data_IF_940010677510
#
_entry.id   IF_940010677510
#
_cell.length_a   1.000
_cell.length_b   1.000
_cell.length_c   1.000
_cell.angle_alpha   90.00
_cell.angle_beta   90.00
_cell.angle_gamma   90.00
#
_symmetry.space_group_name_H-M   'P 1'
#
loop_
_entity.id
_entity.type
_entity.pdbx_description
1 polymer ?
#
# COMPACT_ATOMS: atom_id res chain seq x y z
N UNK A 1 9.27 16.67 -3.66
CA UNK A 1 8.07 17.28 -3.10
C UNK A 1 7.22 16.17 -2.88
N UNK A 2 6.81 16.05 -1.21
CA UNK A 2 6.07 15.27 -0.61
C UNK A 2 4.66 15.95 -0.20
N UNK A 3 3.61 15.20 -0.88
CA UNK A 3 2.48 15.76 -0.06
C UNK A 3 1.63 14.29 0.64
N UNK A 4 1.78 14.07 1.40
CA UNK A 4 0.55 13.52 3.01
C UNK A 4 -0.93 14.22 2.68
N UNK A 5 -1.45 13.47 2.88
CA UNK A 5 -2.91 13.09 3.35
C UNK A 5 -3.37 12.28 3.83
N UNK A 6 -3.18 11.95 5.47
CA UNK A 6 -3.60 10.65 5.81
C UNK A 6 -2.59 9.62 5.18
N UNK A 7 -3.39 8.57 4.90
CA UNK A 7 -2.58 7.03 4.08
C UNK A 7 -1.87 7.44 2.62
N UNK A 8 -2.32 8.46 2.64
CA UNK A 8 -2.38 8.78 0.77
C UNK A 8 -0.92 9.70 0.54
N UNK A 9 0.13 9.46 0.00
CA UNK A 9 1.17 10.12 -0.67
C UNK A 9 1.24 10.13 -2.05
N UNK A 10 1.45 11.30 -2.01
CA UNK A 10 2.42 11.79 -3.88
C UNK A 10 3.33 12.43 -3.12
N UNK A 11 4.27 11.65 -4.03
CA UNK A 11 5.78 12.20 -4.38
C UNK A 11 6.53 12.10 -5.58
N UNK A 12 7.15 13.45 -5.59
CA UNK A 12 8.73 13.22 -6.57
C UNK A 12 9.85 13.64 -6.13
N UNK A 13 10.55 12.87 -6.29
CA UNK A 13 12.13 12.77 -5.38
C UNK A 13 13.21 12.25 -6.58
N UNK A 14 13.93 13.49 -6.07
CA UNK A 14 15.54 13.04 -6.93
C UNK A 14 16.65 12.45 -6.37
N UNK A 15 16.36 11.91 -4.47
CA UNK A 15 16.75 11.09 -4.24
C UNK A 15 15.95 9.71 -3.53
N UNK A 16 16.22 8.67 -3.18
CA UNK A 16 16.30 7.72 -2.53
C UNK A 16 15.37 7.90 -1.37
N UNK A 17 14.00 7.36 -1.28
CA UNK A 17 13.12 7.52 0.23
C UNK A 17 13.14 6.13 0.33
N UNK A 18 12.41 6.30 1.94
CA UNK A 18 11.90 5.02 2.64
C UNK A 18 10.83 5.81 2.92
N UNK A 19 9.44 5.13 2.66
CA UNK A 19 8.14 5.35 3.24
C UNK A 19 7.96 4.19 4.09
N UNK A 20 7.67 4.49 5.61
CA UNK A 20 7.80 3.61 6.60
C UNK A 20 6.05 3.03 7.12
N UNK A 21 5.90 1.79 6.99
CA UNK A 21 4.83 1.03 6.50
C UNK A 21 4.13 0.99 7.78
N UNK A 22 2.68 1.36 8.24
CA UNK A 22 2.08 1.44 9.12
C UNK A 22 0.79 0.73 9.65
N UNK A 23 0.73 -0.81 9.94
CA UNK A 23 -0.33 -1.83 9.84
C UNK A 23 -0.92 -2.26 11.17
N UNK A 24 -1.28 -1.12 12.00
CA UNK A 24 -1.86 -1.28 13.57
C UNK A 24 -1.07 -2.25 14.07
N UNK A 25 -1.66 -2.95 14.93
CA UNK A 25 -1.06 -4.05 16.06
C UNK A 25 -0.36 -5.17 14.86
N UNK A 26 0.08 -5.12 13.83
CA UNK A 26 0.49 -6.15 12.67
C UNK A 26 1.94 -5.88 13.16
N UNK A 27 3.08 -6.78 13.34
CA UNK A 27 4.09 -7.09 13.71
C UNK A 27 4.97 -6.52 12.56
N UNK A 28 4.56 -6.16 11.25
CA UNK A 28 5.29 -5.42 10.28
C UNK A 28 4.85 -3.90 10.13
N UNK A 29 3.96 -3.59 11.57
CA UNK A 29 3.74 -1.93 11.51
C UNK A 29 5.20 -1.32 11.98
N UNK A 30 6.19 -0.33 10.95
CA UNK A 30 6.90 0.27 11.59
C UNK A 30 8.23 -0.31 11.72
N UNK A 31 8.44 -1.51 11.22
CA UNK A 31 9.57 -2.08 11.34
C UNK A 31 10.03 -2.62 9.68
N UNK A 32 9.11 -2.18 8.29
CA UNK A 32 9.09 -2.37 7.25
C UNK A 32 9.18 -0.81 6.30
N UNK A 33 9.87 -0.26 5.31
CA UNK A 33 9.70 0.26 4.40
C UNK A 33 9.46 -0.11 3.13
N UNK A 34 8.72 0.90 2.48
CA UNK A 34 8.50 1.04 0.83
C UNK A 34 9.83 1.63 0.63
N UNK A 35 10.60 0.79 -0.16
CA UNK A 35 11.73 1.57 -0.90
C UNK A 35 11.18 2.34 -2.24
N UNK A 36 11.95 3.62 -2.47
CA UNK A 36 11.64 4.71 -3.58
C UNK A 36 12.76 5.38 -3.87
N UNK A 37 12.44 4.63 -5.61
CA UNK A 37 14.55 5.27 -5.92
C UNK A 37 14.67 6.43 -6.46
N UNK A 38 15.19 6.91 -6.57
CA UNK A 38 15.30 8.59 -7.01
C UNK A 38 15.11 8.89 -8.69
N UNK A 39 14.89 10.12 -9.05
CA UNK A 39 13.83 10.37 -9.87
C UNK A 39 12.64 9.26 -10.02
N UNK A 40 11.71 9.08 -9.47
CA UNK A 40 10.47 8.67 -8.95
C UNK A 40 9.44 9.78 -8.70
N UNK A 41 8.63 9.82 -9.77
CA UNK A 41 7.03 10.52 -9.25
C UNK A 41 5.90 8.94 -9.43
N UNK A 42 5.39 9.48 -8.02
CA UNK A 42 4.14 8.40 -8.10
C UNK A 42 2.84 8.48 -6.71
N UNK A 43 2.40 7.97 -7.16
CA UNK A 43 1.57 7.56 -5.85
C UNK A 43 1.24 6.58 -5.14
N UNK A 44 1.37 6.87 -3.56
CA UNK A 44 1.22 5.41 -2.37
C UNK A 44 0.33 5.81 -1.47
N UNK A 45 -0.68 4.96 -1.59
CA UNK A 45 -2.01 5.33 -0.93
C UNK A 45 -2.36 3.96 -0.26
N UNK A 46 -2.98 3.98 0.86
CA UNK A 46 -3.03 3.37 2.28
C UNK A 46 -4.49 3.30 2.27
N UNK A 47 -4.92 2.09 1.99
CA UNK A 47 -6.30 1.35 2.37
C UNK A 47 -6.18 0.91 4.11
N UNK A 48 -7.15 1.07 5.17
CA UNK A 48 -6.61 -0.06 6.06
C UNK A 48 -8.30 0.24 6.99
N UNK A 49 -8.72 -1.29 7.06
CA UNK A 49 -10.15 -1.29 7.88
C UNK A 49 -9.86 -1.43 9.55
N UNK A 50 -8.81 -1.03 10.40
CA UNK A 50 -8.17 -0.96 11.16
C UNK A 50 -7.45 0.44 11.74
N UNK A 51 -7.21 1.06 11.00
CA UNK A 51 -6.53 2.19 11.50
C UNK A 51 -6.91 3.29 10.07
N UNK A 52 -7.52 4.46 11.24
CA UNK A 52 -8.07 5.89 10.52
C UNK A 52 -9.73 5.14 10.68
N UNK A 53 -10.50 7.01 10.47
CA UNK A 53 -11.36 7.17 10.66
C UNK A 53 -12.73 6.73 9.39
N UNK A 54 -11.82 6.66 8.03
CA UNK A 54 -12.55 6.59 7.07
C UNK A 54 -13.38 4.98 7.10
N UNK A 55 -14.19 5.01 6.53
CA UNK A 55 -15.20 3.72 6.19
C UNK A 55 -14.51 2.84 4.84
N UNK A 56 -14.13 1.37 5.75
CA UNK A 56 -13.49 0.56 4.98
C UNK A 56 -14.48 -0.90 4.89
N UNK A 57 -14.70 -1.31 4.03
CA UNK A 57 -15.72 -2.56 3.97
C UNK A 57 -14.85 -3.70 4.32
N UNK A 58 -13.64 -3.88 3.96
CA UNK A 58 -12.73 -4.12 4.95
C UNK A 58 -11.93 -4.19 5.73
N UNK A 59 -10.98 -5.51 6.39
CA UNK A 59 -10.54 -5.68 7.49
C UNK A 59 -9.08 -5.75 7.49
N UNK A 60 -8.72 -5.36 6.59
CA UNK A 60 -6.82 -5.22 6.16
C UNK A 60 -6.51 -4.82 7.21
N UNK A 61 -5.04 -4.69 7.91
CA UNK A 61 -4.52 -3.64 8.69
C UNK A 61 -3.65 -2.81 7.88
N UNK A 62 -2.92 -2.98 6.67
CA UNK A 62 -3.13 -2.38 5.62
C UNK A 62 -2.55 -2.90 4.06
N UNK A 63 -3.48 -2.03 3.34
CA UNK A 63 -3.33 -2.70 1.79
C UNK A 63 -2.81 -1.06 1.04
N UNK A 64 -1.75 -1.09 0.75
CA UNK A 64 -0.98 -0.04 0.45
C UNK A 64 -0.29 -0.45 -1.02
N UNK A 65 -0.61 0.58 -2.22
CA UNK A 65 -0.69 0.63 -3.23
C UNK A 65 0.34 1.62 -3.75
N UNK A 66 0.98 1.43 -5.21
CA UNK A 66 1.99 2.43 -6.14
C UNK A 66 1.66 2.10 -6.97
N UNK A 67 1.22 3.35 -7.38
CA UNK A 67 0.85 3.78 -9.09
C UNK A 67 1.51 5.05 -9.94
N UNK A 68 1.48 5.63 -10.61
CA UNK A 68 1.97 6.50 -11.46
C UNK A 68 1.31 8.01 -11.41
N UNK A 69 -0.12 7.66 -10.55
CA UNK A 69 -0.43 8.53 -10.09
C UNK A 69 -1.41 8.20 -8.80
N UNK A 70 -1.61 8.97 -7.61
CA UNK A 70 -2.16 9.05 -6.45
C UNK A 70 -3.35 8.44 -6.59
N UNK A 71 -4.00 9.23 -7.62
CA UNK A 71 -5.80 8.72 -8.00
C UNK A 71 -5.85 7.27 -8.51
N UNK A 72 -5.14 6.90 -9.03
CA UNK A 72 -5.09 5.29 -9.64
C UNK A 72 -4.49 4.55 -8.05
N UNK A 73 -4.04 4.97 -7.60
CA UNK A 73 -3.13 4.20 -6.51
C UNK A 73 -4.79 4.14 -5.51
N UNK A 74 -5.08 5.61 -4.96
CA UNK A 74 -6.25 4.94 -3.94
C UNK A 74 -7.50 4.43 -4.26
N UNK A 75 -7.99 4.74 -5.48
CA UNK A 75 -8.56 3.83 -5.96
C UNK A 75 -8.42 2.43 -6.23
N UNK A 76 -7.20 1.71 -6.39
CA UNK A 76 -6.76 0.46 -6.70
C UNK A 76 -6.54 0.21 -5.02
N UNK A 77 -6.16 0.68 -4.56
CA UNK A 77 -5.91 0.35 -2.92
C UNK A 77 -7.22 0.11 -2.23
N UNK A 78 -8.23 1.01 -2.27
CA UNK A 78 -9.61 1.15 -1.76
C UNK A 78 -10.43 -0.33 -2.28
N UNK A 79 -10.68 -0.86 -3.43
CA UNK A 79 -11.20 -1.91 -3.89
C UNK A 79 -10.44 -3.19 -3.40
N UNK A 80 -9.19 -2.89 -3.58
CA UNK A 80 -7.94 -4.38 -2.85
C UNK A 80 -7.90 -4.66 -1.56
N UNK A 81 -8.09 -3.18 -0.49
CA UNK A 81 -8.77 -4.02 0.80
C UNK A 81 -10.04 -4.26 0.82
N UNK A 82 -10.70 -3.75 0.48
CA UNK A 82 -12.12 -4.14 0.60
C UNK A 82 -12.55 -6.13 0.22
N UNK A 83 -11.63 -6.21 -0.69
CA UNK A 83 -11.26 -7.82 -0.91
C UNK A 83 -10.63 -8.54 0.21
N UNK A 84 -9.97 -7.85 0.90
CA UNK A 84 -9.22 -8.29 2.26
C UNK A 84 -10.88 -9.05 3.30
N UNK A 85 -10.94 -10.10 3.70
CA UNK A 85 -12.02 -10.28 4.75
C UNK A 85 -11.14 -11.06 5.82
N UNK A 86 -9.93 -11.46 5.55
CA UNK A 86 -8.84 -12.29 6.55
C UNK A 86 -7.73 -12.98 6.18
N UNK A 87 -6.59 -12.95 6.77
CA UNK A 87 -5.64 -13.23 6.01
C UNK A 87 -5.09 -14.19 5.14
N UNK A 88 -6.43 -15.09 4.71
CA UNK A 88 -6.10 -15.95 3.66
C UNK A 88 -6.12 -15.63 2.63
N UNK A 89 -7.18 -14.15 2.42
CA UNK A 89 -7.98 -13.85 1.23
C UNK A 89 -6.68 -12.75 0.79
N UNK A 90 -5.29 -12.26 1.20
CA UNK A 90 -4.70 -11.28 0.93
C UNK A 90 -4.30 -11.46 -0.60
N UNK A 91 -4.21 -12.82 -0.94
CA UNK A 91 -4.05 -13.00 -2.72
C UNK A 91 -5.01 -12.61 -3.49
N UNK A 92 -6.10 -12.43 -2.87
CA UNK A 92 -7.12 -12.23 -3.68
C UNK A 92 -7.28 -10.44 -4.32
N UNK A 93 -6.36 -9.49 -3.41
CA UNK A 93 -6.12 -8.41 -3.53
C UNK A 93 -5.24 -8.19 -4.35
N UNK A 94 -4.03 -9.08 -4.23
CA UNK A 94 -2.95 -9.22 -5.23
C UNK A 94 -2.98 -9.35 -6.58
N UNK A 95 -4.03 -10.28 -6.93
CA UNK A 95 -4.71 -10.79 -8.69
C UNK A 95 -5.67 -9.84 -9.15
N UNK A 96 -6.07 -8.82 -8.17
CA UNK A 96 -7.05 -7.77 -8.75
C UNK A 96 -6.15 -6.95 -9.21
N UNK A 97 -4.81 -6.15 -8.54
CA UNK A 97 -4.07 -5.53 -8.68
C UNK A 97 -3.07 -6.05 -9.84
N UNK A 98 -2.94 -7.22 -10.34
CA UNK A 98 -2.12 -7.83 -11.15
C UNK A 98 -3.05 -7.36 -12.79
N UNK A 99 -4.38 -7.44 -12.42
CA UNK A 99 -5.94 -7.57 -13.50
C UNK A 99 -5.56 -6.45 -13.82
N UNK A 100 -4.97 -5.38 -13.75
CA UNK A 100 -5.08 -3.50 -14.23
C UNK A 100 -4.20 -3.28 -15.01
N UNK A 101 -4.83 -2.92 -16.08
CA UNK A 101 -3.48 -2.57 -16.99
C UNK A 101 -2.68 -1.52 -16.81
N UNK A 102 -1.93 -1.07 -15.68
CA UNK A 102 -1.20 -0.12 -15.50
C UNK A 102 -0.30 -0.66 -14.66
N UNK A 103 1.21 -0.31 -14.47
CA UNK A 103 2.63 -0.73 -13.74
C UNK A 103 2.67 -0.39 -12.07
N UNK A 104 1.64 -1.22 -11.38
CA UNK A 104 1.53 -1.14 -10.09
C UNK A 104 2.32 -1.93 -9.11
N UNK A 105 2.57 -1.28 -7.72
CA UNK A 105 3.12 -2.57 -7.31
C UNK A 105 1.81 -2.37 -5.94
N UNK A 106 1.56 -3.74 -5.17
CA UNK A 106 1.21 -4.04 -4.14
C UNK A 106 1.64 -4.54 -2.60
N UNK A 107 1.56 -4.03 -1.39
CA UNK A 107 1.93 -4.61 -0.76
C UNK A 107 0.39 -4.71 0.32
N UNK A 108 -0.04 -5.68 0.79
CA UNK A 108 -1.49 -6.46 1.73
C UNK A 108 -0.74 -6.87 3.17
N UNK A 109 -1.37 -6.09 4.04
CA UNK A 109 -1.08 -6.67 5.55
C UNK A 109 -2.23 -7.11 6.32
N UNK A 110 -2.11 -8.41 6.72
CA UNK A 110 -3.25 -8.99 7.41
C UNK A 110 -2.82 -9.74 8.82
N UNK A 111 -3.25 -9.34 9.78
CA UNK A 111 -2.48 -9.95 11.25
C UNK A 111 -0.81 -10.39 10.81
N UNK A 112 -0.60 -11.34 11.05
CA UNK A 112 1.06 -11.89 10.87
C UNK A 112 1.19 -12.50 9.66
N UNK A 113 0.70 -11.93 8.64
CA UNK A 113 0.79 -12.27 7.17
C UNK A 113 0.79 -11.27 6.52
N UNK A 114 1.71 -11.17 5.20
CA UNK A 114 1.91 -9.98 4.12
C UNK A 114 1.66 -10.72 2.93
N UNK A 115 1.34 -10.66 1.63
CA UNK A 115 1.26 -10.22 0.18
C UNK A 115 1.84 -9.21 -1.01
N UNK A 116 2.65 -9.65 -1.56
CA UNK A 116 3.27 -8.90 -2.19
C UNK A 116 3.45 -8.78 -3.75
N UNK A 117 3.63 -7.45 -4.49
CA UNK A 117 3.54 -8.07 -6.05
C UNK A 117 4.02 -6.90 -6.82
N UNK A 118 4.40 -6.89 -8.01
CA UNK A 118 4.55 -5.72 -8.77
C UNK A 118 5.70 -4.43 -8.69
N UNK A 119 5.38 -3.57 -9.05
CA UNK A 119 6.02 -2.41 -8.93
C UNK A 119 6.61 -1.93 -7.46
N UNK A 120 6.62 -2.43 -6.31
CA UNK A 120 7.11 -2.31 -4.93
C UNK A 120 8.45 -3.29 -4.53
N UNK A 121 9.35 -2.32 -3.64
CA UNK A 121 10.65 -2.97 -2.88
C UNK A 121 10.37 -2.78 -1.62
N UNK A 122 10.32 -3.67 -0.64
CA UNK A 122 10.30 -3.89 0.62
C UNK A 122 11.80 -3.63 1.45
N UNK A 123 11.80 -3.23 2.37
CA UNK A 123 13.13 -2.87 2.98
C UNK A 123 12.88 -2.72 4.42
N UNK A 124 13.92 -3.76 5.67
CA UNK A 124 13.74 -3.52 6.63
C UNK A 124 13.79 -1.93 7.22
N UNK A 125 13.11 -1.05 7.95
CA UNK A 125 13.27 -0.03 8.93
C UNK A 125 14.24 -0.28 9.60
#
# INVERSE_FOLDING_TARGET
VIVENGGDIYLATTRERIIAVYAGDSPFSYNIGIKIKPETTAGICTSSGMVGHSLSFGVADAVIVKGCTAVLADAAATQAGNLVKNKFTLKKSVEYIKGINNSLGILAIKDDRMAVWGDIEITPL
#
